data_IF_147664282073
#
_entry.id   IF_147664282073
#
_cell.length_a   1.000
_cell.length_b   1.000
_cell.length_c   1.000
_cell.angle_alpha   90.00
_cell.angle_beta   90.00
_cell.angle_gamma   90.00
#
_symmetry.space_group_name_H-M   'P 1'
#
loop_
_entity.id
_entity.type
_entity.pdbx_description
1 polymer ?
#
# COMPACT_ATOMS: atom_id res chain seq x y z
N UNK A 1 -6.65 -31.08 -22.73
CA UNK A 1 -5.34 -29.65 -23.00
C UNK A 1 -6.47 -28.30 -23.09
N UNK A 2 -7.13 -28.47 -24.00
CA UNK A 2 -7.78 -27.04 -24.34
C UNK A 2 -8.42 -26.90 -23.89
N UNK A 3 -9.79 -27.92 -23.03
CA UNK A 3 -10.85 -27.63 -22.10
C UNK A 3 -10.22 -27.06 -21.04
N UNK A 4 -9.02 -27.64 -20.35
CA UNK A 4 -8.53 -26.63 -18.95
C UNK A 4 -7.71 -25.44 -19.11
N UNK A 5 -7.20 -24.57 -20.31
CA UNK A 5 -6.69 -23.75 -20.76
C UNK A 5 -8.51 -22.75 -20.82
N UNK A 6 -9.10 -22.92 -21.70
CA UNK A 6 -10.55 -22.21 -21.37
C UNK A 6 -11.14 -21.53 -19.68
N UNK A 7 -10.97 -22.66 -18.97
CA UNK A 7 -11.56 -22.95 -17.65
C UNK A 7 -10.68 -22.01 -16.82
N UNK A 8 -9.05 -22.11 -16.83
CA UNK A 8 -8.37 -21.22 -16.29
C UNK A 8 -8.31 -19.80 -16.69
N UNK A 9 -8.71 -19.32 -18.05
CA UNK A 9 -8.74 -18.45 -18.33
C UNK A 9 -10.18 -17.60 -17.79
N UNK A 10 -11.25 -18.43 -17.73
CA UNK A 10 -12.20 -18.61 -17.26
C UNK A 10 -12.30 -17.45 -15.89
N UNK A 11 -11.57 -18.22 -14.86
CA UNK A 11 -11.06 -17.85 -13.28
C UNK A 11 -10.47 -16.55 -13.79
N UNK A 12 -9.58 -16.71 -14.22
CA UNK A 12 -8.63 -15.38 -14.27
C UNK A 12 -9.48 -14.49 -14.33
N UNK A 13 -10.50 -14.26 -15.51
CA UNK A 13 -10.92 -13.17 -15.39
C UNK A 13 -12.18 -13.05 -14.39
N UNK A 14 -12.81 -13.99 -13.65
CA UNK A 14 -13.75 -13.79 -12.51
C UNK A 14 -12.58 -12.85 -11.21
N UNK A 15 -11.53 -13.58 -11.26
CA UNK A 15 -10.97 -12.92 -10.30
C UNK A 15 -10.67 -11.20 -10.62
N UNK A 16 -10.13 -11.21 -11.75
CA UNK A 16 -9.98 -9.90 -12.68
C UNK A 16 -10.97 -8.85 -12.30
N UNK A 17 -12.49 -9.32 -12.14
CA UNK A 17 -13.45 -8.71 -11.98
C UNK A 17 -13.40 -8.09 -10.67
N UNK A 18 -13.65 -8.82 -9.90
CA UNK A 18 -13.75 -9.29 -8.50
C UNK A 18 -12.16 -7.85 -7.72
N UNK A 19 -11.32 -7.64 -8.34
CA UNK A 19 -9.72 -6.97 -8.24
C UNK A 19 -10.54 -5.57 -8.40
N UNK A 20 -11.59 -5.55 -9.83
CA UNK A 20 -11.90 -4.11 -10.06
C UNK A 20 -12.88 -3.66 -9.16
N UNK A 21 -14.25 -4.18 -8.62
CA UNK A 21 -15.08 -4.18 -8.20
C UNK A 21 -14.76 -3.76 -6.75
N UNK A 22 -13.29 -4.45 -6.26
CA UNK A 22 -12.76 -4.24 -4.58
C UNK A 22 -11.87 -2.67 -4.83
N UNK A 23 -11.42 -2.23 -6.28
CA UNK A 23 -10.67 -1.20 -5.91
C UNK A 23 -11.85 0.06 -6.31
N UNK A 24 -12.74 -0.21 -7.15
CA UNK A 24 -13.93 0.84 -7.32
C UNK A 24 -14.28 0.88 -5.33
N UNK A 25 -14.85 0.02 -5.04
CA UNK A 25 -15.28 0.34 -3.58
C UNK A 25 -14.11 0.82 -2.65
N UNK A 26 -12.85 0.72 -2.55
CA UNK A 26 -12.12 1.39 -1.86
C UNK A 26 -11.84 2.68 -2.26
N UNK A 27 -11.68 3.08 -3.47
CA UNK A 27 -11.92 4.63 -4.18
C UNK A 27 -13.18 5.51 -3.34
N UNK A 28 -13.98 4.64 -3.75
CA UNK A 28 -15.52 5.31 -3.27
C UNK A 28 -15.46 5.82 -1.68
N UNK A 29 -15.17 4.43 -1.37
CA UNK A 29 -15.12 4.49 0.78
C UNK A 29 -14.40 6.25 0.81
N UNK A 30 -13.36 5.85 0.34
CA UNK A 30 -12.37 7.26 0.92
C UNK A 30 -12.85 8.70 0.10
N UNK A 31 -13.00 8.75 -1.21
CA UNK A 31 -13.95 9.64 -1.72
C UNK A 31 -14.75 10.00 -0.54
N UNK A 32 -15.70 9.41 -0.23
CA UNK A 32 -16.96 9.67 0.69
C UNK A 32 -16.01 10.23 2.05
N UNK A 33 -15.09 9.82 2.77
CA UNK A 33 -14.61 10.36 3.71
C UNK A 33 -12.92 11.70 3.60
N UNK A 34 -13.87 12.43 2.40
CA UNK A 34 -13.04 12.94 1.99
C UNK A 34 -11.43 13.48 2.37
N UNK A 35 -10.78 12.31 2.02
CA UNK A 35 -9.57 12.24 3.00
C UNK A 35 -8.37 11.27 2.31
N UNK A 36 -8.33 11.70 0.85
CA UNK A 36 -7.41 11.07 -0.20
C UNK A 36 -5.97 11.24 0.11
N UNK A 37 -4.58 10.18 0.19
CA UNK A 37 -3.84 10.34 0.40
C UNK A 37 -3.38 9.66 -0.56
N UNK A 38 -1.80 9.82 -1.08
CA UNK A 38 -0.84 9.44 -1.84
C UNK A 38 -1.02 7.43 -1.84
N UNK A 39 -0.80 6.86 -0.79
CA UNK A 39 -1.55 5.47 -0.98
C UNK A 39 -2.79 4.92 -1.76
N UNK A 40 -3.53 5.84 -2.03
CA UNK A 40 -4.85 5.77 -2.42
C UNK A 40 -4.69 6.09 -3.85
N UNK A 41 -3.71 6.79 -4.29
CA UNK A 41 -3.11 7.37 -5.75
C UNK A 41 -2.52 6.07 -6.55
N UNK A 42 -1.82 5.37 -5.16
CA UNK A 42 -0.98 4.24 -5.91
C UNK A 42 -1.82 2.81 -6.25
N UNK A 43 -3.04 2.75 -5.08
CA UNK A 43 -3.71 2.27 -5.43
C UNK A 43 -5.20 2.31 -6.92
N UNK A 44 -5.25 3.26 -7.07
CA UNK A 44 -5.97 3.59 -8.25
C UNK A 44 -5.14 3.56 -9.53
N UNK A 45 -3.95 3.95 -9.58
CA UNK A 45 -3.18 3.36 -10.46
C UNK A 45 -2.82 1.84 -10.57
N UNK A 46 -2.75 1.25 -9.94
CA UNK A 46 -2.50 -0.44 -10.17
C UNK A 46 -4.40 -0.74 -10.27
N UNK A 47 -5.23 0.41 -9.90
CA UNK A 47 -6.77 -0.18 -10.39
C UNK A 47 -6.40 0.23 -12.06
N UNK A 48 -6.58 1.75 -12.43
CA UNK A 48 -6.56 2.13 -13.73
C UNK A 48 -5.93 0.79 -14.68
N UNK A 49 -4.69 0.61 -14.73
CA UNK A 49 -3.88 -0.09 -15.12
C UNK A 49 -3.96 -1.62 -15.74
N UNK A 50 -4.67 -2.22 -14.48
CA UNK A 50 -5.62 -3.37 -14.33
C UNK A 50 -7.25 -3.47 -15.73
N UNK A 51 -7.44 -2.17 -15.27
CA UNK A 51 -8.71 -2.24 -16.72
C UNK A 51 -7.97 -1.78 -17.82
N UNK A 52 -6.80 -1.22 -17.87
CA UNK A 52 -5.97 -1.11 -19.08
C UNK A 52 -5.50 -2.89 -19.73
N UNK A 53 -5.21 -3.14 -18.85
CA UNK A 53 -4.24 -4.54 -19.89
C UNK A 53 -5.88 -5.52 -19.77
N UNK A 54 -6.84 -5.76 -18.33
CA UNK A 54 -8.03 -6.05 -19.31
C UNK A 54 -8.57 -6.02 -20.54
N UNK A 55 -8.83 -4.40 -21.34
CA UNK A 55 -9.25 -4.10 -22.39
C UNK A 55 -8.21 -4.18 -23.14
N UNK A 56 -7.26 -4.45 -22.61
CA UNK A 56 -5.78 -5.27 -24.06
C UNK A 56 -6.06 -6.34 -24.54
N UNK A 57 -6.21 -7.00 -23.31
CA UNK A 57 -6.52 -8.57 -23.48
C UNK A 57 -7.98 -8.45 -24.32
N UNK A 58 -9.10 -7.91 -24.11
CA UNK A 58 -10.29 -8.57 -25.28
C UNK A 58 -10.12 -7.87 -26.33
N UNK A 59 -9.27 -7.01 -26.79
CA UNK A 59 -9.41 -5.91 -27.78
C UNK A 59 -8.19 -7.38 -29.11
N UNK A 60 -7.45 -8.02 -28.34
CA UNK A 60 -6.51 -9.25 -28.79
C UNK A 60 -7.44 -10.37 -29.01
N UNK A 61 -8.49 -10.26 -28.20
CA UNK A 61 -9.60 -11.81 -28.73
C UNK A 61 -10.58 -11.31 -29.97
N UNK A 62 -11.08 -10.18 -30.29
CA UNK A 62 -12.14 -9.46 -30.87
C UNK A 62 -11.00 -8.94 -31.88
N UNK A 63 -10.33 -8.80 -32.20
CA UNK A 63 -9.36 -7.83 -33.29
C UNK A 63 -8.17 -8.40 -33.87
N UNK A 64 -8.24 -9.34 -34.52
CA UNK A 64 -6.52 -9.73 -34.63
C UNK A 64 -6.19 -9.34 -35.73
N UNK A 65 -5.75 -8.24 -35.65
CA UNK A 65 -5.01 -7.08 -36.60
C UNK A 65 -3.48 -7.04 -35.70
N UNK A 66 -2.59 -7.27 -36.94
CA UNK A 66 -1.36 -6.73 -36.49
C UNK A 66 -0.87 -5.51 -35.97
N UNK A 67 -1.56 -4.32 -35.92
CA UNK A 67 -1.68 -3.42 -35.53
C UNK A 67 -2.13 -3.25 -33.76
N UNK A 68 -3.00 -3.98 -33.83
CA UNK A 68 -3.63 -4.28 -32.54
C UNK A 68 -3.11 -5.16 -31.50
N UNK A 69 -2.34 -5.94 -32.04
CA UNK A 69 -1.37 -7.02 -31.55
C UNK A 69 -0.31 -6.32 -30.86
N UNK A 70 0.28 -5.30 -31.49
CA UNK A 70 1.71 -4.37 -31.33
C UNK A 70 0.96 -3.16 -29.84
N UNK A 71 0.13 -2.78 -30.18
CA UNK A 71 -0.80 -1.79 -29.25
C UNK A 71 -0.79 -2.81 -28.27
N UNK A 72 -1.44 -3.44 -28.24
CA UNK A 72 -2.01 -4.81 -26.77
C UNK A 72 -1.09 -5.45 -26.06
N UNK A 73 0.11 -5.41 -26.99
CA UNK A 73 1.85 -5.39 -26.15
C UNK A 73 2.21 -5.07 -25.61
N UNK A 74 2.33 -3.63 -26.09
CA UNK A 74 2.76 -2.65 -25.40
C UNK A 74 2.10 -2.32 -23.80
N UNK A 75 0.81 -2.11 -24.07
CA UNK A 75 -0.19 -2.11 -23.16
C UNK A 75 -0.05 -2.86 -21.88
N UNK A 76 0.10 -4.64 -22.25
CA UNK A 76 0.40 -5.17 -21.74
C UNK A 76 1.56 -5.12 -20.71
N UNK A 77 2.60 -5.52 -21.16
CA UNK A 77 3.90 -5.34 -20.74
C UNK A 77 4.29 -3.67 -20.12
N UNK A 78 3.43 -2.88 -19.81
CA UNK A 78 3.79 -1.38 -18.83
C UNK A 78 2.95 -1.57 -18.52
N UNK A 79 1.33 -2.28 -18.25
CA UNK A 79 0.47 -2.01 -17.18
C UNK A 79 0.93 -3.05 -16.51
N UNK A 80 1.85 -4.19 -16.80
CA UNK A 80 2.00 -5.12 -15.65
C UNK A 80 3.05 -5.12 -14.61
N UNK A 81 4.28 -4.54 -14.79
CA UNK A 81 5.13 -3.48 -13.86
C UNK A 81 4.49 -2.68 -13.29
N UNK A 82 3.73 -2.02 -13.65
CA UNK A 82 2.92 -0.72 -12.88
C UNK A 82 2.01 -1.25 -11.75
N UNK A 83 1.34 -2.10 -12.06
CA UNK A 83 0.27 -3.26 -11.37
C UNK A 83 1.17 -3.03 -9.72
N UNK A 84 1.80 -4.22 -10.36
CA UNK A 84 2.83 -4.94 -9.28
C UNK A 84 3.66 -4.31 -8.49
N UNK A 85 4.36 -2.99 -8.56
CA UNK A 85 4.80 -2.30 -8.19
C UNK A 85 4.11 -0.70 -7.08
N UNK A 86 3.06 -0.43 -7.85
CA UNK A 86 2.48 0.81 -7.93
C UNK A 86 1.43 -0.68 -6.39
N UNK A 87 1.24 -1.45 -6.08
CA UNK A 87 0.86 -2.36 -5.09
C UNK A 87 1.26 -2.18 -3.94
N UNK A 88 2.57 -2.61 -4.03
CA UNK A 88 4.03 -3.04 -3.31
C UNK A 88 4.05 -0.94 -2.56
N UNK A 89 3.99 -0.33 -3.63
CA UNK A 89 4.07 1.02 -2.67
C UNK A 89 2.66 1.79 -2.08
N UNK A 90 1.87 1.06 -2.35
CA UNK A 90 0.59 1.25 -1.48
C UNK A 90 0.72 0.47 -0.26
N UNK A 91 1.36 -0.55 -0.50
CA UNK A 91 1.44 -1.57 0.50
C UNK A 91 2.29 -0.68 2.08
N UNK A 92 3.41 -0.21 1.63
CA UNK A 92 4.18 0.50 1.84
C UNK A 92 3.86 1.99 2.49
N UNK A 93 3.53 2.30 1.88
CA UNK A 93 2.67 3.69 2.51
C UNK A 93 1.56 3.48 3.64
N UNK A 94 0.50 2.46 2.99
CA UNK A 94 -0.26 2.11 4.70
C UNK A 94 0.43 1.67 6.07
N UNK A 95 1.49 1.17 5.36
CA UNK A 95 2.69 0.68 6.75
C UNK A 95 3.38 2.08 7.62
N UNK A 96 3.58 3.03 6.97
CA UNK A 96 4.48 4.15 7.13
C UNK A 96 3.30 5.35 7.58
N UNK A 97 1.87 4.58 7.56
CA UNK A 97 1.15 5.98 7.86
C UNK A 97 0.34 5.37 9.44
N UNK A 98 0.96 3.39 9.56
CA UNK A 98 0.37 3.29 11.02
C UNK A 98 1.70 3.15 11.89
N UNK A 99 2.93 3.58 11.13
CA UNK A 99 3.45 3.93 12.21
C UNK A 99 3.78 5.02 12.29
N UNK A 100 3.51 5.36 13.50
CA UNK A 100 3.85 7.15 14.10
C UNK A 100 4.88 7.77 13.55
N UNK A 101 4.84 8.45 12.96
CA UNK A 101 5.59 9.36 12.30
C UNK A 101 7.16 9.69 13.49
N UNK A 102 7.75 9.22 14.07
CA UNK A 102 9.25 9.11 14.34
C UNK A 102 10.08 9.59 13.15
N UNK A 103 10.91 11.04 13.21
CA UNK A 103 11.34 11.41 12.05
C UNK A 103 12.80 10.37 11.56
N UNK A 104 13.07 9.04 12.03
CA UNK A 104 13.98 7.78 11.14
C UNK A 104 12.98 7.28 10.49
N UNK A 105 11.87 6.65 10.84
CA UNK A 105 11.01 5.62 10.26
C UNK A 105 10.45 6.48 9.24
N UNK A 106 10.18 7.71 8.94
CA UNK A 106 9.72 8.30 8.01
C UNK A 106 11.13 8.69 6.73
N UNK A 107 12.26 9.04 7.20
CA UNK A 107 13.18 9.37 6.38
C UNK A 107 13.48 7.54 5.87
N UNK A 108 13.65 6.22 6.85
CA UNK A 108 13.82 4.98 6.31
C UNK A 108 12.53 4.68 5.13
N UNK A 109 11.27 4.85 5.20
CA UNK A 109 10.02 4.95 4.16
C UNK A 109 10.84 5.86 3.30
N UNK A 110 11.14 6.57 3.06
CA UNK A 110 11.17 7.69 1.90
C UNK A 110 12.26 6.95 1.06
N UNK A 111 13.47 6.57 1.67
CA UNK A 111 14.83 5.56 0.98
C UNK A 111 13.92 4.31 0.55
N UNK A 112 12.73 3.93 1.03
CA UNK A 112 12.82 2.51 0.26
C UNK A 112 11.76 2.76 -0.72
N UNK A 113 11.07 3.98 -0.10
CA UNK A 113 10.15 4.68 -1.85
C UNK A 113 10.61 4.92 -2.70
N UNK A 114 11.82 5.68 -2.39
CA UNK A 114 12.71 6.21 -3.54
C UNK A 114 13.38 4.50 -4.09
N UNK A 115 13.57 3.50 -3.61
CA UNK A 115 14.47 2.58 -4.34
C UNK A 115 13.12 1.84 -5.15
N UNK A 116 12.20 1.36 -4.75
CA UNK A 116 11.05 1.09 -5.13
C UNK A 116 10.88 1.62 -6.50
N UNK A 117 10.67 3.19 -6.88
CA UNK A 117 10.29 3.95 -8.13
C UNK A 117 11.67 3.81 -8.64
N UNK A 118 12.97 3.56 -8.43
CA UNK A 118 14.15 3.24 -9.39
C UNK A 118 13.82 1.67 -9.79
N UNK A 119 13.59 0.39 -8.82
CA UNK A 119 12.90 -0.87 -9.59
C UNK A 119 12.05 -0.68 -10.27
N UNK A 120 11.32 0.20 -10.04
CA UNK A 120 9.71 0.15 -11.16
C UNK A 120 10.25 0.80 -12.36
N UNK A 121 11.01 2.03 -12.60
CA UNK A 121 11.05 2.46 -13.76
C UNK A 121 12.51 1.82 -14.20
N UNK A 122 13.23 0.64 -13.48
CA UNK A 122 13.98 0.03 -14.60
C UNK A 122 13.60 -1.39 -15.17
N UNK A 123 12.32 -1.46 -14.49
CA UNK A 123 11.57 -2.37 -14.98
C UNK A 123 11.41 -2.30 -16.17
N UNK A 124 10.80 -0.79 -16.25
CA UNK A 124 9.98 -0.80 -17.47
C UNK A 124 11.33 -0.59 -18.75
N UNK A 125 11.84 0.38 -18.22
CA UNK A 125 13.38 0.43 -19.19
C UNK A 125 13.61 -0.64 -19.80
N UNK A 126 14.48 -1.69 -19.00
CA UNK A 126 14.77 -3.13 -19.66
C UNK A 126 13.82 -3.68 -20.67
N UNK A 127 12.67 -3.11 -20.45
CA UNK A 127 11.21 -4.30 -21.44
C UNK A 127 11.30 -3.12 -22.45
N UNK A 128 12.03 -2.03 -22.62
CA UNK A 128 12.04 -0.73 -23.59
C UNK A 128 13.02 -1.43 -24.42
N UNK A 129 14.21 -1.02 -23.75
CA UNK A 129 15.68 -2.15 -24.44
C UNK A 129 15.62 -2.91 -25.47
N UNK A 130 15.00 -3.98 -24.14
CA UNK A 130 14.74 -5.21 -25.42
C UNK A 130 14.06 -5.06 -26.19
N UNK A 131 12.75 -4.74 -26.28
CA UNK A 131 11.40 -4.82 -27.64
C UNK A 131 11.93 -3.72 -28.40
N UNK A 132 12.54 -2.37 -28.15
CA UNK A 132 12.31 -1.04 -28.83
C UNK A 132 14.20 -1.19 -29.87
N UNK A 133 15.02 -1.53 -29.37
CA UNK A 133 15.80 -2.02 -30.34
C UNK A 133 15.85 -2.46 -31.99
N UNK A 134 16.55 -1.34 -33.14
CA UNK A 134 16.11 -1.55 -34.08
C UNK A 134 16.45 -2.76 -34.67
N UNK A 135 17.91 -3.20 -34.42
CA UNK A 135 18.50 -4.65 -34.62
C UNK A 135 18.24 -5.69 -34.75
N UNK A 136 17.26 -5.85 -34.09
CA UNK A 136 16.67 -7.09 -33.73
C UNK A 136 14.95 -7.53 -34.07
N UNK A 137 14.62 -6.78 -34.96
CA UNK A 137 13.72 -6.66 -36.11
C UNK A 137 13.47 -8.05 -36.59
N UNK A 138 13.54 -9.08 -35.91
CA UNK A 138 13.22 -10.42 -36.82
C UNK A 138 11.90 -10.14 -37.80
N UNK A 139 12.21 -10.39 -39.10
CA UNK A 139 10.93 -10.61 -39.85
C UNK A 139 10.17 -11.49 -39.26
N UNK A 140 8.98 -10.92 -39.15
CA UNK A 140 7.87 -12.28 -38.13
C UNK A 140 7.49 -13.02 -39.65
N UNK A 141 8.04 -14.32 -39.53
CA UNK A 141 7.82 -15.24 -40.42
C UNK A 141 6.24 -16.07 -39.83
N UNK A 142 6.30 -15.82 -38.92
CA UNK A 142 5.13 -16.45 -38.19
C UNK A 142 3.98 -15.58 -37.47
N UNK A 143 2.62 -15.88 -37.80
CA UNK A 143 2.18 -14.36 -37.45
C UNK A 143 1.65 -15.21 -35.92
N UNK A 144 1.95 -16.13 -35.22
CA UNK A 144 2.17 -16.56 -34.01
C UNK A 144 3.41 -16.50 -33.19
N UNK A 145 4.31 -15.91 -33.54
CA UNK A 145 5.25 -15.53 -32.63
C UNK A 145 5.05 -14.43 -31.99
N UNK A 146 5.94 -14.71 -30.90
CA UNK A 146 6.15 -13.15 -29.31
C UNK A 146 7.09 -12.43 -30.07
N UNK A 147 6.74 -11.01 -30.42
CA UNK A 147 7.47 -9.72 -30.94
C UNK A 147 8.59 -9.68 -30.27
N UNK A 148 8.93 -9.95 -29.10
CA UNK A 148 10.41 -10.02 -28.36
C UNK A 148 10.42 -11.50 -27.62
N UNK A 149 11.30 -12.26 -28.11
CA UNK A 149 11.97 -13.27 -27.12
C UNK A 149 12.36 -13.16 -25.49
N UNK A 150 11.42 -12.61 -24.83
CA UNK A 150 12.07 -11.95 -23.66
C UNK A 150 11.69 -13.43 -22.12
N UNK A 151 12.62 -13.87 -22.00
CA UNK A 151 12.07 -15.09 -21.34
C UNK A 151 13.16 -15.10 -20.09
N UNK A 152 14.48 -14.65 -20.37
CA UNK A 152 15.81 -15.35 -19.51
C UNK A 152 15.89 -13.60 -18.67
N UNK A 153 16.66 -12.50 -19.26
CA UNK A 153 16.89 -11.85 -18.20
C UNK A 153 16.13 -10.55 -17.97
N UNK A 154 15.18 -10.44 -18.03
CA UNK A 154 13.91 -9.84 -17.97
C UNK A 154 12.91 -10.68 -16.38
N UNK A 155 13.08 -12.13 -16.67
CA UNK A 155 12.50 -13.23 -15.59
C UNK A 155 13.54 -13.03 -14.21
N UNK A 156 14.53 -12.88 -14.93
CA UNK A 156 15.34 -13.48 -13.71
C UNK A 156 15.84 -12.07 -13.05
N UNK A 157 15.45 -10.59 -13.61
CA UNK A 157 15.75 -9.67 -12.70
C UNK A 157 14.00 -9.04 -11.87
N UNK A 158 13.27 -9.75 -13.06
CA UNK A 158 12.04 -9.03 -12.28
C UNK A 158 11.54 -9.81 -10.94
N UNK A 159 11.75 -11.17 -10.98
CA UNK A 159 12.06 -12.45 -9.79
C UNK A 159 13.17 -11.60 -8.61
N UNK A 160 14.31 -10.90 -8.94
CA UNK A 160 15.08 -10.66 -8.02
C UNK A 160 14.72 -9.12 -7.09
N UNK A 161 14.50 -8.06 -8.06
CA UNK A 161 13.40 -7.10 -7.21
C UNK A 161 12.51 -7.34 -6.52
N UNK A 162 11.87 -8.10 -6.95
CA UNK A 162 10.51 -8.64 -6.68
C UNK A 162 10.93 -9.31 -5.30
N UNK A 163 11.74 -10.28 -4.93
CA UNK A 163 12.04 -10.70 -3.86
C UNK A 163 12.53 -9.81 -3.34
N UNK A 164 13.41 -8.87 -3.44
CA UNK A 164 14.35 -7.63 -2.93
C UNK A 164 12.99 -6.86 -2.23
N UNK A 165 12.20 -6.01 -2.76
CA UNK A 165 11.27 -5.52 -2.08
C UNK A 165 10.63 -6.10 -1.50
N UNK A 166 9.71 -7.63 -1.47
CA UNK A 166 9.59 -8.32 -0.35
C UNK A 166 10.21 -8.37 0.77
N UNK A 167 11.51 -9.25 0.75
CA UNK A 167 12.32 -8.29 2.10
C UNK A 167 12.36 -7.41 2.53
N UNK A 168 12.55 -6.61 2.00
CA UNK A 168 12.27 -4.97 2.44
C UNK A 168 11.04 -4.74 3.32
N UNK A 169 9.99 -5.04 2.89
CA UNK A 169 8.45 -4.74 3.27
C UNK A 169 8.71 -5.35 4.12
N UNK A 170 8.99 -6.93 4.58
CA UNK A 170 9.18 -7.93 5.85
C UNK A 170 9.81 -7.21 7.13
N UNK A 171 11.07 -6.68 6.49
CA UNK A 171 11.99 -6.44 7.41
C UNK A 171 11.86 -4.74 7.94
N UNK A 172 11.08 -4.29 7.06
CA UNK A 172 10.42 -2.87 8.07
C UNK A 172 8.96 -2.81 8.86
N UNK A 173 8.30 -3.78 8.64
CA UNK A 173 7.27 -4.55 9.07
C UNK A 173 7.77 -5.11 10.61
N UNK A 174 8.66 -6.06 10.38
CA UNK A 174 9.27 -6.19 11.59
C UNK A 174 10.35 -5.13 12.20
N UNK A 175 10.95 -4.72 12.10
CA UNK A 175 11.19 -3.24 12.69
C UNK A 175 10.67 -2.14 13.33
N UNK A 176 9.29 -2.15 12.60
CA UNK A 176 7.98 -1.59 13.34
C UNK A 176 7.58 -2.31 14.68
N UNK A 177 7.48 -3.58 14.52
CA UNK A 177 6.78 -4.44 15.77
C UNK A 177 7.94 -4.61 17.24
N UNK A 178 9.38 -3.98 16.33
CA UNK A 178 9.79 -4.18 17.34
C UNK A 178 10.18 -3.30 18.09
N UNK A 179 10.06 -2.01 17.89
CA UNK A 179 11.00 -0.29 18.31
C UNK A 179 9.57 0.19 19.13
N UNK A 180 8.17 -0.79 18.94
CA UNK A 180 7.07 0.20 19.36
C UNK A 180 6.49 -1.32 20.52
N UNK A 181 6.13 -1.07 21.51
CA UNK A 181 5.36 -1.65 22.27
C UNK A 181 3.63 -1.33 22.22
N UNK A 182 3.60 -1.98 21.16
CA UNK A 182 2.21 -2.05 20.07
C UNK A 182 0.87 -2.16 20.87
N UNK A 183 -0.37 -1.89 21.00
CA UNK A 183 -1.26 -3.15 21.11
C UNK A 183 -1.99 -3.76 20.57
N UNK A 184 -2.49 -4.49 20.82
CA UNK A 184 -2.79 -5.79 20.15
C UNK A 184 -3.60 -5.70 18.47
N UNK A 185 -4.19 -5.03 18.33
CA UNK A 185 -4.98 -4.07 17.28
C UNK A 185 -3.68 -4.05 15.84
N UNK A 186 -2.52 -3.13 16.25
CA UNK A 186 -1.85 -3.00 15.30
C UNK A 186 -0.90 -3.66 15.27
N UNK A 187 -0.81 -5.09 15.95
CA UNK A 187 0.06 -6.13 15.55
C UNK A 187 -0.61 -7.15 14.73
N UNK A 188 -1.92 -6.73 14.50
CA UNK A 188 -2.67 -7.97 13.46
C UNK A 188 -3.06 -7.21 11.90
N UNK A 189 -2.70 -5.88 12.00
CA UNK A 189 -2.47 -5.36 10.68
C UNK A 189 -0.80 -5.52 10.04
N UNK A 190 -0.43 -5.89 11.27
CA UNK A 190 0.97 -5.85 10.40
C UNK A 190 0.64 -7.18 9.66
N UNK A 191 0.52 -8.32 10.78
CA UNK A 191 0.31 -9.59 10.66
C UNK A 191 -0.37 -9.84 9.19
N UNK A 192 -1.23 -9.00 8.85
CA UNK A 192 -2.36 -8.95 7.49
C UNK A 192 -0.82 -8.59 6.63
N UNK A 193 -0.12 -7.63 6.41
CA UNK A 193 0.64 -7.06 5.65
C UNK A 193 2.01 -7.71 5.67
N UNK A 194 2.36 -8.64 6.28
CA UNK A 194 3.37 -9.68 6.11
C UNK A 194 2.87 -10.95 5.31
N UNK A 195 1.43 -11.25 5.79
CA UNK A 195 1.15 -12.81 4.90
C UNK A 195 0.81 -11.99 3.63
N UNK A 196 0.62 -10.82 3.52
CA UNK A 196 0.08 -10.56 2.19
C UNK A 196 1.18 -10.39 0.86
N UNK A 197 2.36 -9.95 1.68
CA UNK A 197 3.86 -9.93 0.93
C UNK A 197 4.53 -11.19 0.64
N UNK A 198 3.99 -12.50 1.27
CA UNK A 198 4.43 -14.10 0.93
C UNK A 198 3.61 -13.98 -0.14
N UNK A 199 2.17 -13.50 0.03
CA UNK A 199 0.97 -14.34 -1.29
C UNK A 199 1.37 -13.86 -2.45
N UNK A 200 2.30 -12.13 -2.50
CA UNK A 200 2.69 -11.90 -3.78
C UNK A 200 4.27 -12.99 -3.98
N UNK A 201 4.68 -12.56 -3.29
CA UNK A 201 6.26 -13.44 -3.75
C UNK A 201 5.23 -14.65 -4.14
N UNK A 202 4.69 -15.74 -4.00
CA UNK A 202 4.31 -16.76 -4.14
C UNK A 202 3.74 -16.79 -5.35
N UNK A 203 3.18 -15.61 -5.85
CA UNK A 203 2.01 -15.25 -7.54
C UNK A 203 3.42 -15.17 -8.00
N UNK A 204 4.35 -14.02 -7.37
CA UNK A 204 5.54 -13.59 -8.38
C UNK A 204 7.07 -14.55 -9.04
N UNK A 205 6.77 -15.91 -7.91
CA UNK A 205 7.65 -17.17 -8.36
C UNK A 205 7.21 -18.04 -9.15
N UNK A 206 5.23 -17.99 -9.00
CA UNK A 206 4.90 -18.87 -10.41
C UNK A 206 4.89 -18.56 -11.45
N UNK A 207 4.73 -17.09 -12.33
CA UNK A 207 4.62 -16.91 -12.88
C UNK A 207 6.23 -16.79 -13.32
N UNK A 208 7.60 -16.43 -12.84
CA UNK A 208 8.40 -16.67 -13.26
C UNK A 208 8.70 -17.84 -13.70
N UNK A 209 8.64 -19.20 -12.75
CA UNK A 209 8.65 -20.38 -13.24
C UNK A 209 8.03 -20.98 -14.47
N UNK A 210 7.03 -20.32 -14.39
CA UNK A 210 6.09 -20.46 -15.60
C UNK A 210 6.54 -19.53 -16.90
N UNK A 211 7.32 -18.65 -16.76
CA UNK A 211 8.19 -18.43 -17.67
C UNK A 211 9.53 -18.78 -18.01
N UNK A 212 10.10 -19.30 -16.90
CA UNK A 212 11.30 -20.26 -17.32
C UNK A 212 10.99 -21.52 -18.53
N UNK A 213 9.79 -21.81 -17.95
CA UNK A 213 9.16 -23.33 -18.50
C UNK A 213 8.78 -23.07 -19.89
N UNK A 214 8.38 -21.70 -20.80
CA UNK A 214 8.24 -21.34 -21.95
C UNK A 214 7.24 -21.48 -22.47
N UNK A 215 6.10 -22.53 -21.78
CA UNK A 215 4.76 -22.44 -22.01
C UNK A 215 3.73 -21.66 -22.07
N UNK A 216 3.55 -20.49 -22.90
CA UNK A 216 3.28 -19.32 -23.51
C UNK A 216 1.24 -19.40 -22.78
N UNK A 217 0.51 -20.32 -22.89
CA UNK A 217 -0.81 -20.75 -22.41
C UNK A 217 -0.76 -20.62 -20.80
N UNK A 218 0.39 -21.12 -20.33
CA UNK A 218 0.43 -20.94 -19.04
C UNK A 218 0.91 -19.71 -18.19
N UNK A 219 2.15 -19.39 -19.25
CA UNK A 219 2.56 -18.01 -18.41
C UNK A 219 1.65 -17.10 -18.88
N UNK A 220 1.26 -16.49 -19.58
CA UNK A 220 -0.43 -15.62 -20.06
C UNK A 220 -1.24 -15.73 -18.48
N UNK A 221 -1.54 -17.46 -17.92
CA UNK A 221 -2.46 -17.04 -16.90
C UNK A 221 -2.13 -16.77 -15.68
N UNK A 222 -0.98 -16.95 -15.33
CA UNK A 222 0.21 -16.43 -14.23
C UNK A 222 0.52 -15.54 -14.36
N UNK A 223 0.69 -14.55 -15.47
CA UNK A 223 0.85 -13.07 -15.49
C UNK A 223 -0.98 -12.43 -14.84
N UNK A 224 -1.72 -13.36 -15.48
CA UNK A 224 -3.28 -12.63 -14.89
C UNK A 224 -3.59 -13.06 -13.51
N UNK A 225 -3.57 -13.92 -13.11
CA UNK A 225 -3.23 -14.34 -11.48
C UNK A 225 -2.39 -13.09 -10.82
N UNK A 226 -1.38 -13.16 -11.24
CA UNK A 226 -0.18 -12.44 -10.16
C UNK A 226 -0.81 -10.85 -10.34
N UNK A 227 -1.56 -10.62 -11.37
CA UNK A 227 -1.73 -9.13 -11.18
C UNK A 227 -3.34 -8.95 -10.49
N UNK A 228 -3.85 -9.51 -10.81
CA UNK A 228 -5.23 -9.59 -9.98
C UNK A 228 -5.30 -9.60 -8.62
N UNK A 229 -4.36 -10.99 -8.02
CA UNK A 229 -3.79 -11.22 -6.89
C UNK A 229 -3.39 -10.06 -5.94
N UNK A 230 -2.35 -9.11 -6.80
CA UNK A 230 -1.74 -7.93 -6.32
C UNK A 230 -2.58 -6.64 -5.93
N UNK A 231 -3.69 -6.68 -6.92
CA UNK A 231 -4.60 -5.90 -6.95
C UNK A 231 -5.45 -5.52 -5.95
N UNK A 232 -6.24 -7.12 -5.60
CA UNK A 232 -6.80 -7.75 -4.32
C UNK A 232 -6.09 -7.29 -2.91
N UNK A 233 -4.59 -7.67 -3.46
CA UNK A 233 -4.05 -7.78 -1.70
C UNK A 233 -3.90 -5.82 -1.48
N UNK A 234 -3.66 -5.44 -2.60
CA UNK A 234 -3.44 -3.57 -2.23
C UNK A 234 -4.54 -3.41 -1.69
N UNK A 235 -5.83 -3.68 -1.99
CA UNK A 235 -6.79 -3.55 -1.42
C UNK A 235 -7.31 -4.35 -0.34
N UNK A 236 -7.33 -5.40 0.11
CA UNK A 236 -7.53 -5.64 1.17
C UNK A 236 -7.07 -5.68 2.26
N UNK A 237 -5.85 -4.93 2.43
CA UNK A 237 -5.89 -3.93 3.65
C UNK A 237 -6.98 -2.91 4.46
N UNK A 238 -7.62 -2.33 3.33
CA UNK A 238 -8.25 -1.29 3.43
C UNK A 238 -9.92 -1.91 4.12
N UNK A 239 -10.18 -3.06 3.30
CA UNK A 239 -11.10 -4.02 3.47
C UNK A 239 -10.92 -4.74 4.64
N UNK A 240 -10.12 -5.15 5.25
CA UNK A 240 -10.08 -5.50 6.39
C UNK A 240 -10.07 -4.92 7.62
N UNK A 241 -9.56 -3.66 6.96
CA UNK A 241 -9.72 -2.22 8.75
C UNK A 241 -11.54 -1.89 8.51
N UNK A 242 -12.06 -1.88 7.33
CA UNK A 242 -13.26 -1.49 7.74
C UNK A 242 -14.64 -2.06 8.07
N UNK A 243 -14.22 -3.95 7.66
CA UNK A 243 -14.93 -4.92 7.87
C UNK A 243 -15.06 -4.92 9.61
N UNK A 244 -13.10 -4.56 10.25
CA UNK A 244 -13.02 -4.56 11.40
C UNK A 244 -13.95 -3.71 12.27
N UNK A 245 -13.77 -2.31 11.62
CA UNK A 245 -14.64 -1.10 12.19
C UNK A 245 -15.66 -1.16 12.58
N UNK A 246 -16.85 -2.00 10.97
CA UNK A 246 -17.68 -2.18 11.32
C UNK A 246 -18.51 -3.29 12.29
N UNK A 247 -17.73 -4.58 12.40
CA UNK A 247 -18.20 -6.06 13.05
C UNK A 247 -18.10 -5.01 14.76
N UNK A 248 -16.96 -4.66 14.81
CA UNK A 248 -16.26 -3.95 16.30
C UNK A 248 -17.09 -3.00 16.81
N UNK A 249 -18.28 -2.30 16.00
CA UNK A 249 -19.10 -0.97 16.23
C UNK A 249 -19.97 -1.72 17.20
N UNK A 250 -19.90 -1.24 18.47
CA UNK A 250 -21.24 -1.50 19.66
C UNK A 250 -22.01 -0.43 19.42
N UNK A 251 -23.01 -0.64 19.78
CA UNK A 251 -24.35 0.23 19.55
C UNK A 251 -24.34 1.31 20.47
N UNK A 252 -23.73 0.91 21.69
CA UNK A 252 -23.60 2.20 22.64
C UNK A 252 -22.81 3.06 22.99
N UNK A 253 -21.64 2.70 22.17
CA UNK A 253 -20.28 3.69 22.05
C UNK A 253 -20.19 5.34 21.54
N UNK A 254 -21.47 5.99 21.91
CA UNK A 254 -20.97 7.47 21.37
C UNK A 254 -19.54 7.75 22.35
N UNK A 255 -19.08 8.39 21.05
CA UNK A 255 -17.86 9.20 21.38
C UNK A 255 -16.14 8.62 22.11
N UNK A 256 -15.83 7.65 21.55
CA UNK A 256 -14.04 7.48 21.38
C UNK A 256 -13.73 7.82 20.03
N UNK A 257 -13.04 8.67 19.55
CA UNK A 257 -13.24 8.91 17.94
C UNK A 257 -11.66 7.90 18.00
N UNK A 258 -11.73 6.79 17.87
CA UNK A 258 -10.40 5.82 17.19
C UNK A 258 -10.52 5.69 16.16
N UNK A 259 -9.79 6.69 15.74
CA UNK A 259 -9.32 7.24 14.11
C UNK A 259 -7.80 6.37 14.55
N UNK A 260 -7.54 5.72 13.58
CA UNK A 260 -6.75 4.98 13.29
C UNK A 260 -5.61 5.69 11.88
N UNK A 261 -6.19 6.57 11.63
CA UNK A 261 -5.97 7.72 10.47
C UNK A 261 -5.14 8.49 11.28
N UNK A 262 -5.67 9.40 12.03
CA UNK A 262 -5.24 10.50 12.77
C UNK A 262 -3.36 9.55 13.52
N UNK A 263 -2.59 10.88 13.80
CA UNK A 263 -1.58 10.38 13.81
C UNK A 263 -2.23 10.77 15.82
N UNK A 264 -2.20 9.68 16.85
CA UNK A 264 -2.61 9.91 17.97
C UNK A 264 -1.92 11.17 18.26
N UNK A 265 -2.80 12.03 18.97
CA UNK A 265 -1.91 13.07 19.47
C UNK A 265 -2.23 12.17 20.83
N UNK A 266 -0.89 11.61 21.55
CA UNK A 266 -1.23 11.56 23.12
C UNK A 266 -2.35 12.37 23.58
N UNK A 267 -3.60 12.26 24.07
CA UNK A 267 -3.85 12.31 25.13
C UNK A 267 -2.69 12.68 26.04
N UNK A 268 -2.21 14.02 26.13
CA UNK A 268 -1.05 13.90 27.36
C UNK A 268 -2.41 13.52 28.60
N UNK A 269 -2.34 12.41 29.07
CA UNK A 269 -2.74 12.16 30.84
C UNK A 269 -1.42 12.38 31.20
N UNK A 270 -0.88 13.72 30.99
CA UNK A 270 0.37 15.13 32.01
C UNK A 270 -0.07 16.26 31.35
N UNK A 271 -1.38 16.39 31.60
CA UNK A 271 -1.80 18.16 31.45
C UNK A 271 -2.90 17.68 32.30
N UNK A 272 -3.14 17.19 33.30
CA UNK A 272 -3.54 17.14 34.76
C UNK A 272 -2.51 17.08 35.95
N UNK A 273 -1.79 17.64 35.85
CA UNK A 273 -1.06 18.38 36.90
C UNK A 273 0.10 19.10 36.89
N UNK A 274 -0.28 20.51 36.40
CA UNK A 274 -0.03 22.13 36.46
C UNK A 274 -0.98 22.59 36.09
N UNK A 275 -1.95 22.84 36.15
CA UNK A 275 -2.48 24.27 36.28
C UNK A 275 -2.74 25.15 38.14
N UNK A 276 -1.43 25.30 37.91
CA UNK A 276 -1.09 26.00 39.50
C UNK A 276 -2.67 27.06 39.46
N UNK A 277 -3.00 27.27 39.62
CA UNK A 277 -4.44 28.27 40.05
C UNK A 277 -4.15 29.24 40.23
N UNK A 278 -3.62 30.58 39.32
CA UNK A 278 -2.70 31.67 39.66
C UNK A 278 -4.19 33.02 40.54
N UNK A 279 -5.35 32.60 40.33
CA UNK A 279 -6.60 32.99 40.93
C UNK A 279 -6.11 32.85 42.56
N UNK A 280 -6.15 31.31 42.89
CA UNK A 280 -6.21 31.04 44.40
C UNK A 280 -5.43 31.96 45.07
N UNK A 281 -3.27 31.95 44.53
CA UNK A 281 -2.41 32.38 45.10
C UNK A 281 -2.49 33.68 45.07
N UNK A 282 -3.54 34.61 44.29
CA UNK A 282 -3.70 36.11 44.33
C UNK A 282 -4.47 36.60 45.86
N UNK A 283 -5.88 35.60 45.35
CA UNK A 283 -6.92 35.81 46.92
C UNK A 283 -5.90 35.33 48.30
N UNK A 284 -5.29 34.53 48.28
CA UNK A 284 -4.52 34.75 49.33
C UNK A 284 -3.43 35.16 49.58
N UNK A 285 -2.61 35.60 48.47
CA UNK A 285 -1.80 36.96 48.91
C UNK A 285 -2.29 38.73 49.36
N UNK A 286 -3.04 38.38 49.18
CA UNK A 286 -4.41 39.72 49.09
C UNK A 286 -4.46 39.63 50.58
N UNK A 287 -4.95 38.86 51.31
CA UNK A 287 -6.01 38.73 53.04
C UNK A 287 -4.47 38.53 53.64
N UNK A 288 -3.71 37.51 53.52
CA UNK A 288 -2.19 37.80 53.99
C UNK A 288 -1.53 39.20 54.41
N UNK A 289 -1.32 39.98 53.12
CA UNK A 289 -1.13 41.37 53.13
C UNK A 289 -2.14 42.13 54.00
N UNK A 290 -3.61 41.82 53.79
CA UNK A 290 -4.59 42.64 54.78
C UNK A 290 -4.70 42.26 56.35
N UNK A 291 -3.84 40.88 56.43
CA UNK A 291 -3.85 41.00 58.01
C UNK A 291 -2.80 41.28 58.85
N UNK A 292 -1.41 41.41 57.83
CA UNK A 292 -0.02 41.69 58.28
C UNK A 292 -0.08 43.46 58.27
N UNK A 293 -1.43 43.99 57.78
CA UNK A 293 -1.25 45.19 58.13
C UNK A 293 -2.07 45.61 59.27
N UNK A 294 -3.10 44.87 59.55
CA UNK A 294 -3.86 45.29 60.35
C UNK A 294 -3.75 45.21 62.19
N UNK A 295 -2.45 44.19 61.91
CA UNK A 295 -1.76 43.55 63.40
C UNK A 295 -0.76 44.63 64.33
N UNK A 296 -0.19 46.01 63.98
CA UNK A 296 0.18 47.11 64.37
C UNK A 296 -0.53 48.31 65.08
N UNK A 297 -0.85 47.86 66.14
CA UNK A 297 -1.49 49.18 66.73
C UNK A 297 -0.38 48.80 68.09
N UNK A 298 0.28 49.92 68.18
CA UNK A 298 1.22 50.45 69.27
C UNK A 298 0.26 50.95 70.87
N UNK A 299 0.34 49.78 71.78
CA UNK A 299 -0.46 49.92 73.20
C UNK A 299 0.35 50.51 73.85
N UNK A 300 0.83 51.88 74.01
CA UNK A 300 1.32 53.05 74.52
C UNK A 300 1.38 52.67 76.61
N UNK A 301 2.53 52.84 76.86
CA UNK A 301 2.43 53.38 78.31
C UNK A 301 1.96 53.49 78.92
N UNK A 302 2.39 52.59 80.29
CA UNK A 302 1.94 52.98 81.52
C UNK A 302 2.99 51.88 82.38
N UNK A 303 3.89 51.74 83.65
CA UNK A 303 4.26 52.91 85.08
C UNK A 303 5.66 52.75 84.61
#
# INVERSE_FOLDING_TARGET
MALSTVQMKAATFVVQIMAFVLTVFRVWFRLHIRRFWWEDAFAAIAGVCSVAKLIASWILILVQSRTTFSVSFWITTITFPCITWSARMSILLSITRLARPTQWIFRLSLGFAIIFSMMWAGSIVQRALECGSDDKRHPVKNPGAPFCNIYGSIAVYELATSCAADVMLVVFSFRLLWNVNLPPRQRRMILIIFSSSIVMSLFSLFHAVTNFSLVTGITTVAVNLETSCSVIVCNLLVIVTYAYRVLNRKPDDDQEDDDFTRPISTVSTSQQLTTIDHSATSRQLTTIVLDTFAGTSPSDTRA
#
